data_IF_805340707033
#
_entry.id   IF_805340707033
#
_cell.length_a   1.000
_cell.length_b   1.000
_cell.length_c   1.000
_cell.angle_alpha   90.00
_cell.angle_beta   90.00
_cell.angle_gamma   90.00
#
_symmetry.space_group_name_H-M   'P 1'
#
loop_
_entity.id
_entity.type
_entity.pdbx_description
1 polymer ?
#
# COMPACT_ATOMS: atom_id res chain seq x y z
N UNK A 1 31.86 -7.81 -0.05
CA UNK A 1 31.47 -7.94 0.05
C UNK A 1 30.11 -8.29 -0.31
N UNK A 2 29.56 -8.08 -0.27
CA UNK A 2 28.75 -8.37 -0.25
C UNK A 2 27.75 -7.67 -0.04
N UNK A 3 27.61 -7.88 -0.56
CA UNK A 3 27.01 -7.10 -0.72
C UNK A 3 26.39 -7.55 -1.65
N UNK A 4 26.52 -7.77 -2.41
CA UNK A 4 25.73 -8.51 -3.50
C UNK A 4 24.29 -8.84 -3.12
N UNK A 5 23.73 -8.86 -1.97
CA UNK A 5 22.29 -9.10 -1.66
C UNK A 5 22.33 -7.52 -1.75
N UNK A 6 22.89 -6.69 -1.20
CA UNK A 6 22.26 -5.49 -1.83
C UNK A 6 22.01 -5.28 -2.76
N UNK A 7 22.43 -5.89 -3.86
CA UNK A 7 22.06 -5.46 -5.29
C UNK A 7 20.51 -6.36 -5.70
N UNK A 8 20.24 -7.34 -4.90
CA UNK A 8 19.00 -8.34 -5.07
C UNK A 8 17.92 -6.89 -4.63
N UNK A 9 18.35 -6.51 -3.63
CA UNK A 9 17.26 -4.94 -2.89
C UNK A 9 16.84 -4.10 -3.95
N UNK A 10 18.31 -3.51 -4.64
CA UNK A 10 18.28 -2.71 -5.59
C UNK A 10 17.05 -2.47 -6.73
N UNK A 11 16.23 -4.19 -6.87
CA UNK A 11 15.45 -4.17 -7.30
C UNK A 11 14.29 -4.11 -6.60
N UNK A 12 14.08 -3.61 -5.67
CA UNK A 12 12.83 -3.92 -5.02
C UNK A 12 12.91 -2.32 -4.53
N UNK A 13 12.08 -1.48 -5.03
CA UNK A 13 12.36 0.54 -4.56
C UNK A 13 11.24 0.91 -3.91
N UNK A 14 11.12 1.55 -2.66
CA UNK A 14 10.23 2.54 -2.36
C UNK A 14 10.24 3.32 -2.98
N UNK A 15 9.24 3.52 -3.95
CA UNK A 15 8.40 4.69 -4.52
C UNK A 15 8.38 6.34 -3.91
N UNK A 16 7.73 5.90 -2.50
CA UNK A 16 7.46 6.92 -1.55
C UNK A 16 7.33 6.60 -0.20
N UNK A 17 7.82 7.62 1.14
CA UNK A 17 7.90 7.24 2.46
C UNK A 17 6.45 6.90 2.53
N UNK A 18 6.16 5.86 4.00
CA UNK A 18 4.96 5.71 4.43
C UNK A 18 4.62 6.81 5.51
N UNK A 19 5.47 7.01 6.10
CA UNK A 19 5.50 7.97 7.34
C UNK A 19 4.81 6.63 8.30
N UNK A 20 3.71 6.98 9.32
CA UNK A 20 3.22 6.12 10.31
C UNK A 20 2.44 5.55 9.69
N UNK A 21 3.08 4.46 9.82
CA UNK A 21 1.97 3.13 9.68
C UNK A 21 1.03 2.71 10.73
N UNK A 22 -0.44 3.35 10.15
CA UNK A 22 -1.88 3.01 10.89
C UNK A 22 -2.92 2.21 10.05
N UNK A 23 -3.66 1.24 11.03
CA UNK A 23 -4.15 0.19 10.43
C UNK A 23 -5.86 0.53 11.46
N UNK A 24 -6.99 0.60 10.65
CA UNK A 24 -8.58 0.88 11.19
C UNK A 24 -8.41 -0.34 12.43
N UNK A 25 -9.90 -0.79 13.45
CA UNK A 25 -10.21 -1.58 14.07
C UNK A 25 -10.55 -2.63 12.69
N UNK A 26 -11.35 -2.21 11.59
CA UNK A 26 -11.95 -3.12 11.02
C UNK A 26 -10.56 -3.64 9.89
N UNK A 27 -10.12 -2.97 9.63
CA UNK A 27 -8.28 -3.49 9.13
C UNK A 27 -7.82 -4.57 9.05
N UNK A 28 -7.76 -4.33 10.85
CA UNK A 28 -7.29 -5.59 11.88
C UNK A 28 -7.85 -6.82 11.73
N UNK A 29 -8.95 -6.30 11.71
CA UNK A 29 -9.99 -7.55 12.39
C UNK A 29 -9.97 -8.44 10.94
N UNK A 30 -10.26 -8.00 9.86
CA UNK A 30 -10.12 -8.05 8.26
C UNK A 30 -8.36 -9.26 8.15
N UNK A 31 -7.39 -8.84 8.48
CA UNK A 31 -5.96 -9.22 7.81
C UNK A 31 -5.85 -10.70 9.39
N UNK A 32 -6.70 -10.51 10.66
CA UNK A 32 -6.53 -11.62 11.64
C UNK A 32 -7.26 -12.77 11.03
N UNK A 33 -8.52 -12.44 11.18
CA UNK A 33 -9.37 -13.79 10.77
C UNK A 33 -9.18 -14.42 9.01
N UNK A 34 -8.66 -13.93 8.57
CA UNK A 34 -7.82 -14.06 6.77
C UNK A 34 -6.52 -14.59 6.88
N UNK A 35 -5.58 -14.23 8.19
CA UNK A 35 -4.61 -15.02 8.72
C UNK A 35 -3.47 -14.08 7.42
N UNK A 36 -3.98 -12.75 6.85
CA UNK A 36 -3.35 -12.50 6.14
C UNK A 36 -2.26 -11.40 6.70
N UNK A 37 -0.85 -11.45 5.87
CA UNK A 37 0.68 -10.58 6.71
C UNK A 37 0.17 -9.31 5.86
N UNK A 38 -0.56 -7.87 7.18
CA UNK A 38 -0.29 -6.78 6.32
C UNK A 38 1.32 -6.32 5.15
N UNK A 39 2.25 -6.52 5.85
CA UNK A 39 2.95 -6.24 5.15
C UNK A 39 3.58 -6.88 4.00
N UNK A 40 2.52 -8.04 3.00
CA UNK A 40 2.45 -8.67 1.88
C UNK A 40 1.93 -7.40 1.25
N UNK A 41 0.81 -6.48 1.34
CA UNK A 41 0.23 -5.44 0.83
C UNK A 41 0.48 -4.30 0.97
N UNK A 42 1.44 -3.73 2.47
CA UNK A 42 2.28 -2.36 2.31
C UNK A 42 3.36 -2.85 1.54
N UNK A 43 4.14 -3.66 1.00
CA UNK A 43 5.15 -3.46 0.14
C UNK A 43 4.50 -3.29 -1.41
N UNK A 44 3.55 -4.01 -1.55
CA UNK A 44 2.80 -3.67 -3.13
C UNK A 44 2.79 -2.56 -3.29
N UNK A 45 2.08 -1.63 -2.34
CA UNK A 45 1.58 -0.07 -2.22
C UNK A 45 2.60 0.63 -2.46
N UNK A 46 3.98 0.15 -1.78
CA UNK A 46 4.98 1.04 -1.76
C UNK A 46 5.98 0.73 -3.50
N UNK A 47 5.79 -0.18 -3.90
CA UNK A 47 6.54 -0.55 -4.85
C UNK A 47 5.80 -0.34 -5.78
N UNK A 48 4.42 0.14 -5.97
CA UNK A 48 3.53 0.55 -7.28
C UNK A 48 2.82 -0.11 -7.98
N UNK A 49 2.69 -1.16 -6.82
CA UNK A 49 1.71 -2.25 -7.45
C UNK A 49 0.48 -1.69 -6.87
N UNK A 50 -0.68 -0.83 -7.36
CA UNK A 50 -2.09 -0.81 -6.65
C UNK A 50 -2.60 -1.25 -7.07
N UNK A 51 -2.70 -2.91 -7.53
CA UNK A 51 -4.27 -3.73 -6.81
C UNK A 51 -4.97 -3.49 -7.89
N UNK A 52 -6.02 -3.81 -7.23
CA UNK A 52 -6.92 -3.32 -8.30
C UNK A 52 -7.73 -2.01 -8.31
N UNK A 53 -7.58 -0.84 -8.37
CA UNK A 53 -7.53 -0.05 -8.79
C UNK A 53 -8.18 0.09 -10.36
N UNK A 54 -8.90 1.06 -10.84
CA UNK A 54 -9.26 1.59 -12.08
C UNK A 54 -8.12 2.13 -12.91
N UNK A 55 -7.67 2.07 -13.86
CA UNK A 55 -6.25 2.14 -14.77
C UNK A 55 -6.04 3.75 -14.38
N UNK A 56 -7.64 5.08 -14.36
CA UNK A 56 -7.45 6.12 -14.35
C UNK A 56 -7.04 6.73 -12.89
N UNK A 57 -7.25 5.73 -12.11
CA UNK A 57 -6.34 6.03 -11.07
C UNK A 57 -5.35 5.58 -10.35
N UNK A 58 -4.92 4.17 -11.23
CA UNK A 58 -3.50 3.62 -11.28
C UNK A 58 -2.50 5.10 -11.89
N UNK A 59 -2.81 5.87 -12.87
CA UNK A 59 -2.12 6.93 -13.52
C UNK A 59 -2.07 7.78 -12.47
N UNK A 60 -3.16 8.28 -11.84
CA UNK A 60 -3.50 9.21 -10.76
C UNK A 60 -1.93 8.95 -9.55
N UNK A 61 -1.73 7.74 -9.46
CA UNK A 61 -0.78 7.07 -7.94
C UNK A 61 0.00 7.52 -8.90
N UNK A 62 0.34 7.44 -10.16
CA UNK A 62 1.81 7.05 -10.68
C UNK A 62 2.51 8.98 -10.71
N UNK A 63 1.24 9.49 -11.10
CA UNK A 63 1.42 10.94 -10.96
C UNK A 63 1.65 11.42 -9.61
N UNK A 64 0.64 10.87 -8.64
CA UNK A 64 1.17 11.38 -6.93
C UNK A 64 2.73 10.64 -6.74
N UNK A 65 3.32 10.15 -7.00
CA UNK A 65 4.45 10.08 -6.66
C UNK A 65 5.33 11.42 -6.83
N UNK A 66 5.07 11.98 -8.08
CA UNK A 66 5.68 13.06 -7.78
C UNK A 66 5.69 14.78 -7.43
N UNK A 67 3.84 14.58 -7.68
CA UNK A 67 3.33 16.17 -7.29
C UNK A 67 3.37 15.74 -5.72
N UNK A 68 3.29 14.75 -5.01
CA UNK A 68 2.66 14.70 -3.84
C UNK A 68 2.13 14.75 -2.85
N UNK A 69 0.83 13.80 -4.21
CA UNK A 69 -0.95 14.22 -3.71
C UNK A 69 -1.06 12.70 -3.22
N UNK A 70 -2.16 12.31 -2.61
CA UNK A 70 -2.76 10.97 -1.74
C UNK A 70 -2.69 9.90 -2.64
N UNK A 71 -2.19 8.77 -2.32
CA UNK A 71 -1.76 7.97 -2.99
C UNK A 71 -2.75 6.79 -2.19
N UNK A 72 -3.63 5.84 -3.03
CA UNK A 72 -4.31 4.99 -3.06
C UNK A 72 -4.75 3.79 -3.71
N UNK A 73 -3.94 2.47 -2.10
CA UNK A 73 -4.28 1.42 -3.46
C UNK A 73 -5.85 0.50 -2.73
N UNK A 74 -5.86 -0.64 -3.73
CA UNK A 74 -7.15 -1.39 -3.44
C UNK A 74 -6.48 -2.81 -3.68
N UNK A 75 -6.55 -3.65 -2.52
CA UNK A 75 -6.65 -5.17 -2.70
C UNK A 75 -7.28 -5.97 -2.60
N UNK A 76 -7.44 -7.18 -2.96
CA UNK A 76 -8.42 -8.22 -2.77
C UNK A 76 -7.91 -9.21 -1.97
N UNK A 77 -8.20 -9.33 -0.39
CA UNK A 77 -8.09 -10.51 0.45
C UNK A 77 -8.07 -11.43 0.12
N UNK A 78 -9.82 -12.26 -0.63
CA UNK A 78 -10.40 -13.09 -0.67
C UNK A 78 -10.86 -12.55 -1.82
N UNK A 79 -12.09 -13.51 -2.57
CA UNK A 79 -12.74 -13.01 -3.53
C UNK A 79 -13.83 -11.78 -2.97
N UNK A 80 -13.77 -11.45 -1.90
CA UNK A 80 -15.02 -10.58 -1.83
C UNK A 80 -14.92 -9.49 -1.15
N UNK A 81 -13.21 -9.38 -0.24
CA UNK A 81 -13.67 -8.36 0.53
C UNK A 81 -11.94 -7.54 0.67
N UNK A 82 -12.31 -6.69 0.51
CA UNK A 82 -11.36 -5.89 0.03
C UNK A 82 -10.32 -4.75 1.00
N UNK A 83 -9.03 -4.84 0.96
CA UNK A 83 -8.01 -3.59 2.01
C UNK A 83 -7.63 -2.33 1.24
N UNK A 84 -7.85 -1.42 1.46
CA UNK A 84 -7.57 -0.70 0.95
C UNK A 84 -6.34 0.28 1.68
N UNK A 85 -5.25 0.82 1.03
CA UNK A 85 -3.91 1.08 1.72
C UNK A 85 -4.27 3.00 0.83
N UNK A 86 -4.08 3.68 1.74
CA UNK A 86 -3.96 5.24 1.89
C UNK A 86 -2.70 6.14 2.51
N UNK A 87 -1.60 6.45 1.59
CA UNK A 87 -0.53 7.38 2.34
C UNK A 87 -0.88 8.57 1.81
N UNK A 88 -0.81 9.45 2.50
CA UNK A 88 -1.56 10.49 3.02
C UNK A 88 -0.50 11.86 2.09
N UNK A 89 -0.91 13.23 1.52
CA UNK A 89 -0.44 13.92 -0.06
C UNK A 89 1.49 14.34 0.92
N UNK A 90 1.10 14.65 2.16
CA UNK A 90 2.26 14.69 2.85
C UNK A 90 3.07 13.98 3.44
N UNK A 91 2.94 12.34 3.30
CA UNK A 91 3.56 11.45 3.40
C UNK A 91 4.07 11.16 4.88
N UNK A 92 2.78 11.81 5.71
CA UNK A 92 3.21 11.80 7.16
C UNK A 92 2.87 10.62 7.41
N UNK A 93 1.30 9.90 7.01
CA UNK A 93 0.95 8.52 7.25
C UNK A 93 0.48 7.58 6.20
N UNK A 94 0.46 6.44 6.66
CA UNK A 94 0.31 5.58 5.52
C UNK A 94 -1.43 4.16 6.15
N UNK A 95 -2.38 4.31 5.96
CA UNK A 95 -3.54 3.76 6.73
C UNK A 95 -4.13 2.78 5.98
N UNK A 96 -4.00 1.53 6.53
CA UNK A 96 -4.83 0.29 6.31
C UNK A 96 -6.09 0.46 6.75
N UNK A 97 -7.61 0.42 5.52
CA UNK A 97 -8.49 0.43 6.20
C UNK A 97 -10.03 -0.09 5.29
N UNK A 98 -10.31 -0.64 5.63
CA UNK A 98 -11.92 -0.95 4.91
C UNK A 98 -12.36 0.03 4.17
N UNK A 99 -12.79 -0.02 2.71
CA UNK A 99 -13.64 0.78 2.10
C UNK A 99 -14.73 1.39 2.66
N UNK A 100 -15.33 0.55 3.18
CA UNK A 100 -16.70 1.16 4.22
C UNK A 100 -15.99 1.91 5.09
N UNK A 101 -15.20 2.21 5.90
CA UNK A 101 -14.35 2.95 6.91
C UNK A 101 -13.66 4.41 6.42
N UNK A 102 -14.04 4.32 4.97
CA UNK A 102 -13.46 5.19 3.92
C UNK A 102 -14.66 6.66 4.30
#
# INVERSE_FOLDING_TARGET
>A
MNHNTELNRSSVRCLFPLGQLVATPGALDLLDRTETNAQTFVRRHQHGDWGSVPSEDAEANQRAIETGCRILSSYFVNDTERLWIITEADRSATTLLLPEEY
#
